data_IF_444053284244
#
_entry.id   IF_444053284244
#
_cell.length_a   1.000
_cell.length_b   1.000
_cell.length_c   1.000
_cell.angle_alpha   90.00
_cell.angle_beta   90.00
_cell.angle_gamma   90.00
#
_symmetry.space_group_name_H-M   'P 1'
#
loop_
_entity.id
_entity.type
_entity.pdbx_description
1 polymer ?
#
# COMPACT_ATOMS: atom_id res chain seq x y z
N UNK A 1 1.84 -21.56 11.31
CA UNK A 1 3.41 -20.72 11.66
C UNK A 1 2.97 -19.34 11.33
N UNK A 2 3.45 -18.37 12.14
CA UNK A 2 3.19 -17.18 11.92
C UNK A 2 4.07 -16.44 10.89
N UNK A 3 3.41 -15.83 10.01
CA UNK A 3 4.58 -15.67 8.67
C UNK A 3 5.51 -13.89 8.96
N UNK A 4 6.25 -14.13 9.15
CA UNK A 4 7.99 -12.76 9.65
C UNK A 4 7.87 -11.84 8.81
N UNK A 5 6.95 -11.13 9.01
CA UNK A 5 7.41 -9.10 7.96
C UNK A 5 9.04 -8.68 8.37
N UNK A 6 9.83 -8.75 7.78
CA UNK A 6 11.02 -8.62 7.76
C UNK A 6 11.59 -7.16 6.70
N UNK A 7 10.70 -7.37 5.65
CA UNK A 7 10.78 -6.23 4.59
C UNK A 7 9.27 -5.61 4.40
N UNK A 8 9.32 -4.43 4.37
CA UNK A 8 8.24 -2.75 3.72
C UNK A 8 8.78 -2.48 2.84
N UNK A 9 7.74 -2.76 1.68
CA UNK A 9 7.57 -1.68 0.89
C UNK A 9 6.46 -0.58 0.41
N UNK A 10 7.16 0.36 0.07
CA UNK A 10 6.33 1.90 0.72
C UNK A 10 6.52 2.33 -1.05
N UNK A 11 5.65 2.54 -1.83
CA UNK A 11 5.88 3.13 -2.60
C UNK A 11 4.93 4.94 -2.71
N UNK A 12 5.81 5.49 -3.76
CA UNK A 12 5.73 7.15 -3.51
C UNK A 12 5.32 7.75 -5.05
N UNK A 13 4.59 8.90 -5.38
CA UNK A 13 5.02 9.26 -6.29
C UNK A 13 4.78 11.11 -5.83
N UNK A 14 4.93 11.02 -4.23
CA UNK A 14 5.50 12.23 -3.40
C UNK A 14 3.87 13.08 -2.89
N UNK A 15 3.09 12.49 -3.43
CA UNK A 15 1.62 13.05 -3.27
C UNK A 15 1.38 12.83 -2.15
N UNK A 16 0.16 13.76 -1.53
CA UNK A 16 -0.21 13.65 0.09
C UNK A 16 -0.89 12.46 0.77
N UNK A 17 -1.25 11.61 -0.45
CA UNK A 17 -2.00 10.04 0.11
C UNK A 17 -0.96 9.24 -0.01
N UNK A 18 -0.12 9.36 -0.57
CA UNK A 18 1.58 9.09 -0.85
C UNK A 18 2.12 8.46 0.96
N UNK A 19 2.05 9.95 1.06
CA UNK A 19 3.11 10.46 2.47
C UNK A 19 2.13 9.69 3.56
N UNK A 20 0.43 9.64 3.58
CA UNK A 20 -0.32 9.00 4.44
C UNK A 20 0.01 7.31 4.20
N UNK A 21 0.38 7.12 3.24
CA UNK A 21 0.70 5.28 3.46
C UNK A 21 2.09 5.51 3.79
N UNK A 22 3.05 6.04 3.32
CA UNK A 22 4.40 6.35 4.07
C UNK A 22 4.49 5.91 5.45
N UNK A 23 3.75 7.10 6.17
CA UNK A 23 3.76 7.32 7.81
C UNK A 23 3.13 5.94 7.92
N UNK A 24 2.21 5.06 7.33
CA UNK A 24 2.07 3.71 8.12
C UNK A 24 2.57 3.01 7.85
N UNK A 25 3.64 3.09 6.88
CA UNK A 25 4.60 1.79 6.62
C UNK A 25 5.88 2.00 7.59
N UNK A 26 6.08 3.11 7.57
CA UNK A 26 7.42 3.60 9.18
C UNK A 26 6.78 3.07 10.11
N UNK A 27 5.30 3.15 10.79
CA UNK A 27 5.04 3.06 11.77
C UNK A 27 4.96 1.22 12.21
N UNK A 28 4.68 0.52 10.50
CA UNK A 28 4.39 -0.45 11.01
C UNK A 28 6.17 -1.18 11.00
N UNK A 29 6.75 -0.70 10.31
CA UNK A 29 8.38 -1.35 10.32
C UNK A 29 9.08 -0.57 11.33
N UNK A 30 8.71 0.41 12.33
CA UNK A 30 9.28 0.71 13.65
C UNK A 30 8.70 -0.19 14.50
N UNK A 31 7.69 -0.80 14.38
CA UNK A 31 6.49 -1.20 15.15
C UNK A 31 6.96 -3.02 15.13
N UNK A 32 7.22 -3.39 14.34
CA UNK A 32 7.59 -4.72 13.99
C UNK A 32 9.53 -5.09 13.43
N UNK A 33 9.93 -4.41 13.77
CA UNK A 33 11.81 -4.04 13.55
C UNK A 33 12.24 -4.73 12.10
N UNK A 34 11.49 -4.18 11.19
CA UNK A 34 11.50 -4.74 9.58
C UNK A 34 12.24 -3.55 8.98
N UNK A 35 12.95 -3.62 7.67
CA UNK A 35 13.63 -3.13 7.24
C UNK A 35 12.49 -2.19 6.03
N UNK A 36 13.00 -1.41 5.92
CA UNK A 36 11.63 -0.08 4.85
C UNK A 36 12.51 0.27 3.75
N UNK A 37 11.56 -0.26 1.91
CA UNK A 37 12.03 -0.10 1.33
C UNK A 37 11.39 1.21 0.72
N UNK A 38 11.78 2.24 0.20
CA UNK A 38 11.15 3.68 -0.36
C UNK A 38 11.09 3.50 -1.71
N UNK A 39 10.19 3.64 -2.77
CA UNK A 39 10.30 3.15 -4.24
C UNK A 39 9.68 4.54 -4.86
N UNK A 40 9.79 5.12 -5.89
CA UNK A 40 9.31 6.00 -7.01
C UNK A 40 9.55 5.42 -8.28
N UNK A 41 8.04 5.82 -9.03
CA UNK A 41 8.59 5.65 -10.27
C UNK A 41 8.88 6.23 -11.09
N UNK A 42 9.44 6.72 -12.35
CA UNK A 42 9.42 7.84 -13.08
C UNK A 42 8.31 7.39 -14.51
N UNK A 43 7.13 7.79 -14.65
CA UNK A 43 6.99 7.00 -15.67
C UNK A 43 7.10 8.03 -17.04
N UNK A 44 7.35 7.60 -18.40
CA UNK A 44 7.87 8.00 -19.86
C UNK A 44 6.81 8.79 -20.05
N UNK A 45 5.43 7.98 -19.84
CA UNK A 45 4.21 9.04 -20.65
C UNK A 45 3.94 10.09 -19.89
N UNK A 46 4.58 10.78 -18.58
CA UNK A 46 4.28 11.83 -18.04
C UNK A 46 4.95 13.17 -18.61
N UNK A 47 6.09 12.44 -20.06
CA UNK A 47 6.46 13.37 -20.80
C UNK A 47 5.58 14.02 -21.71
N UNK A 48 4.95 14.91 -21.78
CA UNK A 48 4.69 15.59 -23.08
C UNK A 48 4.85 15.10 -24.43
N UNK A 49 4.25 14.63 -25.12
CA UNK A 49 5.07 13.76 -26.19
C UNK A 49 5.48 15.20 -27.68
N UNK A 50 4.67 16.23 -27.50
CA UNK A 50 5.12 17.57 -28.13
C UNK A 50 6.22 18.50 -28.01
N UNK A 51 7.13 17.44 -26.90
CA UNK A 51 8.31 18.27 -26.86
C UNK A 51 9.41 17.80 -27.66
N UNK A 52 10.12 18.68 -28.09
CA UNK A 52 11.74 18.38 -28.85
C UNK A 52 12.73 17.53 -27.73
N UNK A 53 13.47 16.74 -28.75
CA UNK A 53 14.37 15.60 -27.41
C UNK A 53 15.02 16.38 -26.47
N UNK A 54 15.56 17.47 -26.49
CA UNK A 54 16.16 18.72 -25.31
C UNK A 54 14.86 18.86 -24.36
N UNK A 55 13.90 18.82 -24.28
CA UNK A 55 13.04 19.07 -24.01
C UNK A 55 12.57 17.65 -23.06
N UNK A 56 12.16 16.73 -24.27
CA UNK A 56 11.73 15.81 -23.20
C UNK A 56 12.91 15.07 -22.01
N UNK A 57 14.32 15.09 -22.40
CA UNK A 57 15.54 15.08 -21.86
C UNK A 57 15.18 15.85 -20.41
N UNK A 58 15.46 17.09 -20.93
CA UNK A 58 14.71 18.06 -19.45
C UNK A 58 13.88 17.76 -18.61
N UNK A 59 12.94 17.15 -19.29
CA UNK A 59 11.60 16.95 -18.53
C UNK A 59 11.74 15.56 -17.92
N UNK A 60 12.65 14.67 -18.14
CA UNK A 60 12.65 13.08 -17.49
C UNK A 60 14.04 13.44 -16.39
N UNK A 61 14.64 14.53 -16.49
CA UNK A 61 15.56 14.55 -15.53
C UNK A 61 14.72 15.50 -14.23
N UNK A 62 13.74 16.10 -14.59
CA UNK A 62 13.00 17.18 -13.62
C UNK A 62 12.00 16.09 -12.84
N UNK A 63 11.07 15.35 -13.91
CA UNK A 63 10.67 13.66 -12.79
C UNK A 63 11.40 13.33 -12.10
N UNK A 64 12.96 12.21 -12.61
CA UNK A 64 13.95 12.22 -11.96
C UNK A 64 14.70 12.70 -10.82
N UNK A 65 14.44 14.10 -10.59
CA UNK A 65 15.05 14.90 -9.67
C UNK A 65 13.46 14.39 -8.57
N UNK A 66 12.50 14.86 -9.27
CA UNK A 66 11.30 15.19 -8.42
C UNK A 66 11.19 13.42 -7.31
N UNK A 67 11.06 12.68 -8.09
CA UNK A 67 10.95 11.11 -7.54
C UNK A 67 12.01 10.57 -6.52
N UNK A 68 13.37 11.56 -6.55
CA UNK A 68 14.54 11.32 -5.74
C UNK A 68 14.21 11.45 -4.48
N UNK A 69 13.56 13.26 -4.95
CA UNK A 69 12.80 14.37 -3.40
C UNK A 69 12.15 13.60 -2.68
N UNK A 70 10.83 12.62 -3.39
CA UNK A 70 9.67 12.12 -2.65
C UNK A 70 10.60 11.07 -1.66
N UNK A 71 11.45 9.79 -2.61
CA UNK A 71 12.02 9.32 -1.66
C UNK A 71 13.42 9.20 -0.53
N UNK A 72 13.45 10.08 -0.72
CA UNK A 72 14.54 10.90 0.20
C UNK A 72 13.82 11.49 1.33
N UNK A 73 12.68 12.60 1.10
CA UNK A 73 11.34 13.08 1.97
C UNK A 73 10.88 12.05 2.83
N UNK A 74 10.93 10.39 2.46
CA UNK A 74 10.17 9.62 3.77
C UNK A 74 11.34 8.53 4.12
N UNK A 75 12.61 8.83 3.32
CA UNK A 75 13.83 7.91 3.97
C UNK A 75 14.09 9.25 5.15
N UNK A 76 13.93 10.53 5.54
CA UNK A 76 14.18 11.02 5.82
C UNK A 76 13.35 11.05 7.48
N UNK A 77 12.06 10.92 6.83
CA UNK A 77 11.22 10.50 7.93
C UNK A 77 11.45 9.72 9.12
N UNK A 78 11.64 7.78 7.67
CA UNK A 78 11.95 7.08 8.37
C UNK A 78 13.24 6.70 9.55
N UNK A 79 14.27 7.36 9.19
CA UNK A 79 15.08 7.69 9.46
C UNK A 79 15.27 8.36 11.17
N UNK A 80 14.29 8.60 11.74
CA UNK A 80 13.76 9.20 12.98
C UNK A 80 13.00 8.33 13.62
N UNK A 81 12.33 7.45 13.30
CA UNK A 81 11.86 6.35 14.26
C UNK A 81 12.10 4.89 13.88
N UNK A 82 13.08 4.14 12.76
CA UNK A 82 13.22 3.38 12.79
C UNK A 82 14.68 2.97 13.22
N UNK A 83 15.15 1.86 13.56
CA UNK A 83 16.75 1.21 13.67
C UNK A 83 17.55 0.27 12.84
N UNK A 84 16.66 -0.31 11.69
CA UNK A 84 16.32 -0.81 10.66
C UNK A 84 16.99 -0.24 9.18
N UNK A 85 17.22 -1.10 7.85
CA UNK A 85 17.74 -0.64 7.22
C UNK A 85 16.39 0.40 6.27
N UNK A 86 17.31 1.29 5.87
CA UNK A 86 16.48 2.10 5.21
C UNK A 86 16.80 2.02 3.49
N UNK A 87 16.63 1.28 2.75
CA UNK A 87 16.90 1.57 1.15
C UNK A 87 16.12 2.23 0.14
N UNK A 88 16.62 3.44 -0.64
CA UNK A 88 15.57 4.15 -1.65
C UNK A 88 15.73 3.51 -3.01
N UNK A 89 14.82 3.50 -3.89
CA UNK A 89 14.72 3.11 -5.15
C UNK A 89 14.14 4.35 -6.34
N UNK A 90 14.71 4.56 -7.39
CA UNK A 90 13.77 5.46 -8.17
C UNK A 90 13.99 4.51 -9.50
N UNK A 91 12.92 4.08 -10.32
CA UNK A 91 13.04 2.61 -11.17
C UNK A 91 12.07 3.88 -12.15
N UNK A 92 12.58 3.51 -13.99
CA UNK A 92 11.97 4.08 -14.71
C UNK A 92 10.85 3.13 -15.30
N UNK A 93 9.03 3.37 -15.48
CA UNK A 93 8.34 2.42 -16.21
C UNK A 93 6.65 2.76 -15.66
N UNK A 94 6.06 2.46 -15.59
CA UNK A 94 4.95 2.57 -15.60
C UNK A 94 4.78 2.04 -13.90
N UNK A 95 4.19 2.79 -13.16
CA UNK A 95 4.11 2.21 -11.18
C UNK A 95 3.98 1.09 -10.70
N UNK A 96 2.56 0.91 -11.65
CA UNK A 96 2.69 -0.51 -10.62
C UNK A 96 3.34 -1.99 -11.32
N UNK A 97 4.11 -1.47 -12.21
CA UNK A 97 4.72 -2.79 -13.06
C UNK A 97 6.15 -2.60 -12.40
N UNK A 98 6.28 -1.07 -12.50
CA UNK A 98 7.95 -1.02 -11.63
C UNK A 98 8.06 -1.24 -9.88
N UNK A 99 6.75 -1.02 -9.30
CA UNK A 99 6.63 -2.11 -8.01
C UNK A 99 6.63 -3.18 -8.04
N UNK A 100 5.77 -4.28 -8.94
CA UNK A 100 6.00 -5.44 -8.54
C UNK A 100 7.29 -6.19 -9.40
N UNK A 101 7.59 -5.96 -9.99
CA UNK A 101 9.12 -5.58 -10.94
C UNK A 101 10.30 -6.01 -9.30
N UNK A 102 10.06 -4.51 -8.44
CA UNK A 102 10.85 -4.42 -7.82
C UNK A 102 10.71 -5.60 -6.33
N UNK A 103 9.56 -6.08 -6.29
CA UNK A 103 8.76 -7.10 -5.08
C UNK A 103 9.66 -8.22 -5.89
N UNK A 104 9.76 -8.70 -6.79
CA UNK A 104 10.36 -9.83 -7.76
C UNK A 104 11.57 -9.94 -7.81
N UNK A 105 12.49 -8.69 -7.37
CA UNK A 105 13.15 -8.66 -7.59
C UNK A 105 14.47 -8.70 -5.69
N UNK A 106 13.92 -8.72 -5.16
CA UNK A 106 13.98 -7.86 -3.88
C UNK A 106 12.65 -8.67 -2.73
N UNK A 107 13.86 -9.03 -1.39
CA UNK A 107 12.62 -10.08 -0.97
C UNK A 107 11.73 -8.91 0.14
N UNK A 108 10.58 -8.67 -0.65
CA UNK A 108 9.69 -8.17 -0.11
C UNK A 108 8.53 -8.63 0.29
N UNK A 109 8.17 -8.52 1.92
CA UNK A 109 7.25 -9.23 2.46
C UNK A 109 5.76 -8.40 2.59
N UNK A 110 5.53 -7.40 2.52
CA UNK A 110 4.41 -6.44 2.43
C UNK A 110 4.72 -4.81 1.56
N UNK A 111 3.41 -4.46 1.23
CA UNK A 111 3.69 -3.44 0.06
C UNK A 111 2.39 -2.48 1.51
N UNK A 112 3.21 -1.58 1.81
CA UNK A 112 2.23 -0.06 2.46
C UNK A 112 1.89 1.01 2.15
N UNK A 113 0.68 1.39 1.11
CA UNK A 113 0.69 2.38 -0.10
C UNK A 113 -0.28 2.98 0.52
N UNK A 114 -0.83 4.76 0.39
CA UNK A 114 -1.83 5.08 -0.10
C UNK A 114 -2.86 4.93 -0.65
N UNK A 115 -4.32 4.89 -0.75
CA UNK A 115 -5.48 5.20 -1.55
C UNK A 115 -5.32 6.45 -2.67
N UNK A 116 -4.29 7.11 -2.47
CA UNK A 116 -4.77 8.40 -3.18
C UNK A 116 -3.38 8.72 -4.02
N UNK A 117 -2.95 9.44 -5.09
CA UNK A 117 -1.82 9.80 -5.81
C UNK A 117 -2.10 11.25 -6.09
N UNK A 118 -1.05 11.42 -6.68
CA UNK A 118 -1.33 12.77 -7.21
C UNK A 118 -2.28 13.80 -8.21
N UNK A 119 -3.52 12.86 -8.48
CA UNK A 119 -5.00 12.62 -9.42
C UNK A 119 -6.05 13.47 -8.30
N UNK A 120 -5.84 12.99 -7.55
CA UNK A 120 -7.11 12.58 -6.33
C UNK A 120 -8.33 13.56 -6.40
N UNK A 121 -9.31 12.65 -6.51
CA UNK A 121 -10.95 12.93 -6.70
C UNK A 121 -11.38 12.76 -5.75
N UNK A 122 -12.14 13.83 -5.25
CA UNK A 122 -13.27 14.08 -4.05
C UNK A 122 -14.06 13.01 -3.35
N UNK A 123 -14.07 12.11 -3.88
CA UNK A 123 -14.81 10.56 -3.76
C UNK A 123 -14.12 9.58 -3.74
N UNK A 124 -13.97 8.28 -2.90
CA UNK A 124 -13.93 7.23 -2.42
C UNK A 124 -13.55 6.50 -3.63
N UNK A 125 -12.59 6.72 -4.56
CA UNK A 125 -12.29 5.89 -5.82
C UNK A 125 -10.36 5.77 -5.00
N UNK A 126 -10.13 4.73 -5.48
CA UNK A 126 -9.06 3.93 -4.90
C UNK A 126 -8.35 4.51 -6.59
N UNK A 127 -7.17 5.02 -6.15
CA UNK A 127 -5.91 5.65 -7.25
C UNK A 127 -5.61 3.99 -7.87
N UNK A 128 -5.73 4.73 -9.35
CA UNK A 128 -5.21 3.36 -10.58
C UNK A 128 -3.98 2.19 -10.25
N UNK A 129 -3.45 3.02 -9.99
CA UNK A 129 -1.95 2.16 -9.58
C UNK A 129 -2.10 1.53 -8.28
N UNK A 130 -2.61 1.83 -7.33
CA UNK A 130 -3.22 1.17 -6.00
C UNK A 130 -4.17 -0.36 -6.28
N UNK A 131 -5.11 0.52 -7.17
CA UNK A 131 -6.09 -0.84 -7.29
C UNK A 131 -5.22 -1.67 -8.38
N UNK A 132 -4.51 -1.56 -9.11
CA UNK A 132 -3.18 -2.19 -10.00
C UNK A 132 -2.46 -2.84 -9.30
N UNK A 133 -1.95 -2.77 -8.39
CA UNK A 133 -0.95 -3.66 -6.90
C UNK A 133 -2.10 -4.06 -6.08
N UNK A 134 -2.94 -4.00 -5.68
CA UNK A 134 -3.64 -4.76 -5.06
C UNK A 134 -4.43 -6.16 -6.28
N UNK A 135 -4.59 -5.47 -7.42
CA UNK A 135 -5.08 -7.27 -8.54
C UNK A 135 -3.72 -7.86 -8.34
N UNK A 136 -2.75 -7.52 -8.70
CA UNK A 136 -1.35 -7.92 -9.29
C UNK A 136 -0.22 -8.32 -8.14
N UNK A 137 -0.11 -7.62 -7.07
CA UNK A 137 0.97 -8.14 -6.47
C UNK A 137 1.28 -9.20 -5.91
N UNK A 138 2.40 -9.92 -6.19
CA UNK A 138 2.51 -11.29 -5.30
C UNK A 138 2.38 -11.51 -3.74
N UNK A 139 2.61 -10.00 -2.56
CA UNK A 139 2.72 -10.27 -1.46
C UNK A 139 1.49 -9.22 -1.43
N UNK A 140 0.91 -9.59 0.36
CA UNK A 140 0.64 -8.49 0.77
C UNK A 140 0.11 -7.05 0.37
N UNK A 141 -0.70 -6.54 0.36
CA UNK A 141 -0.92 -4.79 -0.05
C UNK A 141 -1.84 -4.29 1.47
N UNK A 142 -1.44 -3.08 2.24
CA UNK A 142 -1.89 -2.98 3.38
C UNK A 142 -2.03 -1.21 2.54
N UNK A 143 -3.18 -0.86 2.67
CA UNK A 143 -4.03 0.36 1.61
C UNK A 143 -4.48 1.30 2.76
N UNK A 144 -4.15 2.25 3.20
CA UNK A 144 -4.43 3.47 3.71
C UNK A 144 -5.30 4.77 2.97
N UNK A 145 -6.28 4.85 3.60
CA UNK A 145 -7.09 5.72 3.20
C UNK A 145 -6.98 7.37 4.02
N UNK A 146 -7.29 8.58 3.06
CA UNK A 146 -6.68 9.45 3.55
C UNK A 146 -7.94 9.93 4.74
N UNK A 147 -8.58 9.57 5.06
CA UNK A 147 -9.81 9.92 6.43
C UNK A 147 -9.50 8.69 7.40
N UNK A 148 -8.36 7.53 7.24
CA UNK A 148 -8.13 6.78 8.55
C UNK A 148 -7.55 7.28 9.33
N UNK A 149 -7.45 7.79 10.94
CA UNK A 149 -7.34 8.31 11.77
C UNK A 149 -5.82 8.56 11.55
N UNK A 150 -5.34 9.81 11.06
CA UNK A 150 -3.76 10.36 10.90
C UNK A 150 -3.45 10.42 12.33
N UNK A 151 -2.62 9.20 12.46
CA UNK A 151 -1.97 9.70 13.74
C UNK A 151 -0.69 9.49 13.67
N UNK A 152 0.08 9.84 14.91
CA UNK A 152 1.70 10.21 14.38
C UNK A 152 2.49 8.75 14.85
N UNK A 153 3.42 8.84 14.06
CA UNK A 153 4.21 7.51 14.43
C UNK A 153 4.59 7.48 15.83
N UNK A 154 4.35 5.50 15.95
CA UNK A 154 4.58 5.20 17.14
C UNK A 154 2.79 5.63 18.16
N UNK A 155 2.20 6.33 18.05
CA UNK A 155 1.00 6.31 18.49
C UNK A 155 -0.13 5.52 18.07
N UNK A 156 -0.19 4.93 17.21
CA UNK A 156 -0.84 4.27 16.47
C UNK A 156 -1.05 2.83 17.10
N UNK A 157 -1.90 2.56 18.11
CA UNK A 157 -2.55 0.84 17.70
C UNK A 157 -3.67 0.45 17.12
N UNK A 158 -3.56 -0.53 16.57
CA UNK A 158 -4.86 -1.46 15.99
C UNK A 158 -5.30 -2.00 17.50
N UNK A 159 -6.15 -1.68 18.24
CA UNK A 159 -7.01 -2.45 19.36
C UNK A 159 -7.97 -3.12 18.51
N UNK A 160 -8.50 -3.02 17.23
CA UNK A 160 -9.70 -3.99 16.82
C UNK A 160 -9.54 -4.12 15.34
N UNK A 161 -9.31 -5.41 15.35
CA UNK A 161 -9.13 -6.18 13.57
C UNK A 161 -10.25 -6.76 13.44
N UNK A 162 -11.06 -5.94 12.28
CA UNK A 162 -11.95 -7.31 11.34
C UNK A 162 -11.59 -7.95 10.16
N UNK A 163 -11.63 -9.28 10.07
CA UNK A 163 -11.78 -10.57 9.67
C UNK A 163 -12.76 -10.56 8.43
N UNK A 164 -13.11 -9.83 7.74
CA UNK A 164 -14.12 -10.50 6.91
C UNK A 164 -13.93 -11.72 6.23
N UNK A 165 -14.86 -12.29 5.84
CA UNK A 165 -14.68 -14.00 5.30
C UNK A 165 -15.83 -14.39 4.87
N UNK A 166 -15.95 -15.18 3.19
CA UNK A 166 -16.70 -15.38 2.73
C UNK A 166 -16.32 -16.87 2.75
N UNK A 167 -15.76 -17.53 3.59
CA UNK A 167 -15.35 -19.19 3.40
C UNK A 167 -14.54 -19.51 1.96
N UNK A 168 -13.85 -18.41 1.14
CA UNK A 168 -13.00 -18.85 0.23
C UNK A 168 -12.05 -18.91 0.54
N UNK A 169 -10.74 -19.35 -0.27
CA UNK A 169 -9.35 -20.01 -0.18
C UNK A 169 -8.83 -18.52 -0.39
N UNK A 170 -9.01 -17.82 -0.84
CA UNK A 170 -8.15 -16.04 -0.66
C UNK A 170 -8.91 -15.39 0.22
N UNK A 171 -9.91 -15.86 1.20
CA UNK A 171 -10.64 -15.06 2.47
C UNK A 171 -9.37 -15.80 3.46
N UNK A 172 -9.32 -16.77 3.78
CA UNK A 172 -8.53 -18.26 4.09
C UNK A 172 -7.22 -17.27 4.36
N UNK A 173 -6.25 -16.87 3.52
CA UNK A 173 -5.36 -16.72 2.82
C UNK A 173 -4.67 -15.45 3.92
N UNK A 174 -6.15 -14.42 3.46
CA UNK A 174 -6.32 -13.10 4.33
C UNK A 174 -6.79 -13.08 5.58
N UNK A 175 -7.17 -14.23 5.88
CA UNK A 175 -7.41 -14.01 7.38
C UNK A 175 -5.49 -14.56 8.55
N UNK A 176 -5.02 -15.93 7.47
CA UNK A 176 -3.94 -15.96 8.29
C UNK A 176 -2.61 -14.40 8.57
N UNK A 177 -3.02 -13.66 7.55
CA UNK A 177 -1.96 -12.61 7.37
C UNK A 177 -2.74 -11.29 8.76
N UNK A 178 -4.03 -11.48 8.81
CA UNK A 178 -4.66 -10.50 9.56
C UNK A 178 -4.57 -11.18 11.09
N UNK A 179 -4.58 -12.82 11.14
CA UNK A 179 -4.28 -13.32 12.67
C UNK A 179 -2.65 -12.58 12.81
N UNK A 180 -1.91 -12.56 12.24
CA UNK A 180 -0.42 -12.01 12.30
C UNK A 180 -0.77 -10.42 12.82
N UNK A 181 -0.53 -9.61 12.12
CA UNK A 181 -1.00 -8.12 12.54
C UNK A 181 -1.68 -7.94 13.75
N UNK A 182 -2.93 -8.86 13.50
CA UNK A 182 -3.58 -9.04 15.47
C UNK A 182 -2.19 -9.51 16.78
N UNK A 183 -1.87 -10.52 16.32
CA UNK A 183 -0.92 -10.68 17.06
C UNK A 183 0.58 -9.63 17.41
N UNK A 184 0.62 -9.02 16.40
CA UNK A 184 1.81 -8.33 16.40
C UNK A 184 1.11 -6.78 17.04
N UNK A 185 0.02 -6.58 17.31
CA UNK A 185 -0.28 -5.37 17.80
C UNK A 185 -1.34 -5.88 18.73
N UNK A 186 -1.40 -6.80 19.58
CA UNK A 186 -2.50 -7.70 20.83
C UNK A 186 -3.92 -7.25 20.35
N UNK A 187 -4.00 -7.31 19.03
CA UNK A 187 -5.56 -6.80 18.89
C UNK A 187 -6.39 -7.79 19.61
N UNK A 188 -7.90 -7.36 19.74
CA UNK A 188 -9.01 -8.21 19.06
C UNK A 188 -9.45 -8.45 18.07
N UNK A 189 -9.31 -9.78 17.41
CA UNK A 189 -9.84 -9.84 16.38
C UNK A 189 -11.48 -9.89 16.32
N UNK A 190 -11.86 -9.70 15.41
CA UNK A 190 -13.42 -9.84 14.95
C UNK A 190 -13.59 -10.37 13.56
N UNK A 191 -14.71 -11.52 13.71
CA UNK A 191 -14.86 -12.17 12.00
C UNK A 191 -16.07 -11.77 11.48
N UNK A 192 -16.14 -11.47 10.42
CA UNK A 192 -17.62 -10.89 10.00
C UNK A 192 -17.96 -11.90 9.09
N UNK A 193 -18.72 -12.62 8.49
CA UNK A 193 -19.60 -13.34 7.07
C UNK A 193 -20.67 -12.83 6.88
N UNK A 194 -21.07 -12.51 5.65
CA UNK A 194 -21.98 -11.14 5.56
C UNK A 194 -22.57 -12.63 4.06
N UNK A 195 -23.96 -13.04 5.04
CA UNK A 195 -24.65 -13.67 3.97
C UNK A 195 -25.95 -12.80 3.19
N UNK A 196 -25.72 -12.99 1.71
CA UNK A 196 -26.81 -12.39 0.67
C UNK A 196 -28.28 -13.07 1.00
N UNK A 197 -28.76 -12.41 1.58
CA UNK A 197 -30.47 -12.53 1.49
C UNK A 197 -31.27 -12.64 0.45
N UNK A 198 -30.54 -11.67 -0.47
CA UNK A 198 -31.10 -11.31 -1.60
C UNK A 198 -31.40 -12.87 -2.52
N UNK A 199 -31.41 -13.60 -2.51
CA UNK A 199 -30.83 -15.24 -3.01
C UNK A 199 -32.26 -15.92 -2.53
N UNK A 200 -32.95 -15.27 -1.32
CA UNK A 200 -33.99 -16.33 -0.29
C UNK A 200 -35.02 -15.52 -0.75
N UNK A 201 -35.41 -14.48 -1.80
CA UNK A 201 -36.66 -13.44 -1.34
C UNK A 201 -37.15 -14.15 -2.50
N UNK A 202 -37.37 -15.23 -3.33
CA UNK A 202 -38.35 -15.82 -3.95
C UNK A 202 -39.01 -17.36 -3.70
N UNK A 203 -39.60 -17.01 -2.30
CA UNK A 203 -39.97 -18.53 -1.87
C UNK A 203 -40.99 -17.23 -0.91
N UNK A 204 -41.81 -17.20 -1.53
CA UNK A 204 -43.23 -16.62 -0.91
C UNK A 204 -44.52 -17.77 -1.53
N UNK A 205 -44.69 -18.45 0.26
CA UNK A 205 -45.70 -19.75 -0.29
C UNK A 205 -47.00 -19.71 -1.02
N UNK A 206 -47.31 -20.70 -1.90
CA UNK A 206 -48.12 -20.93 -2.30
C UNK A 206 -49.32 -21.48 -1.48
N UNK A 207 -49.42 -20.75 -0.21
CA UNK A 207 -50.72 -21.38 0.62
C UNK A 207 -52.28 -21.44 -0.48
N UNK A 208 -52.12 -23.00 -0.75
CA UNK A 208 -53.74 -23.34 -1.20
C UNK A 208 -53.94 -23.69 0.07
#
# INVERSE_FOLDING_TARGET
MSQTINSILVPTDGSDGARIGARRGIDLAATIGADLHVLSAVDARDIEPDLNADGQTERERLLETEAERAVDSIARLARTHLSGQITTAVESGIPFQAINDYVDTHDIDLIVMGTQGQTGFERVVLGSVAEKTLRTAAVPVVTVTPDGDIVEIGDQRYENILLPTDGSEGADLAIEWGITLAEMYDATVHTLYSVDTSRFGGVEGSAE
#
